data_IF_585320088550
#
_entry.id   IF_585320088550
#
_cell.length_a   1.000
_cell.length_b   1.000
_cell.length_c   1.000
_cell.angle_alpha   90.00
_cell.angle_beta   90.00
_cell.angle_gamma   90.00
#
_symmetry.space_group_name_H-M   'P 1'
#
loop_
_entity.id
_entity.type
_entity.pdbx_description
1 polymer ?
#
# COMPACT_ATOMS: atom_id res chain seq x y z
N UNK A 1 14.96 6.95 17.57
CA UNK A 1 13.71 6.48 18.61
C UNK A 1 12.90 5.40 17.89
N UNK A 2 13.53 5.01 16.68
CA UNK A 2 13.21 3.13 15.41
C UNK A 2 13.31 2.07 16.59
N UNK A 3 14.47 2.04 17.07
CA UNK A 3 15.49 1.34 17.87
C UNK A 3 14.87 0.45 18.75
N UNK A 4 13.63 1.15 20.01
CA UNK A 4 12.60 0.79 20.30
C UNK A 4 11.57 -0.28 20.36
N UNK A 5 10.87 -0.27 19.19
CA UNK A 5 10.15 -1.05 18.59
C UNK A 5 10.09 -1.96 17.81
N UNK A 6 11.26 -1.99 17.05
CA UNK A 6 11.71 -3.70 15.87
C UNK A 6 12.77 -4.03 16.53
N UNK A 7 12.86 -4.20 17.67
CA UNK A 7 14.42 -5.05 18.01
C UNK A 7 14.78 -6.04 17.67
N UNK A 8 13.44 -7.05 16.62
CA UNK A 8 13.53 -8.40 16.45
C UNK A 8 14.03 -8.20 14.79
N UNK A 9 14.03 -7.56 14.32
CA UNK A 9 14.23 -7.52 12.62
C UNK A 9 15.55 -7.28 12.16
N UNK A 10 16.46 -7.64 12.29
CA UNK A 10 17.93 -7.21 11.35
C UNK A 10 17.95 -6.67 10.31
N UNK A 11 16.94 -6.69 9.28
CA UNK A 11 16.17 -6.01 8.43
C UNK A 11 16.49 -4.15 8.45
N UNK A 12 15.65 -4.21 9.35
CA UNK A 12 15.00 -2.61 10.04
C UNK A 12 16.27 -1.87 10.27
N UNK A 13 17.28 -1.72 10.37
CA UNK A 13 18.46 -1.98 11.14
C UNK A 13 19.23 -1.11 10.03
N UNK A 14 19.13 -1.06 8.55
CA UNK A 14 19.98 -0.56 7.82
C UNK A 14 18.52 1.11 6.89
N UNK A 15 19.24 2.33 7.02
CA UNK A 15 18.78 3.13 6.02
C UNK A 15 18.59 2.57 4.63
N UNK A 16 17.28 2.63 4.53
CA UNK A 16 16.94 2.13 3.11
C UNK A 16 17.49 3.37 1.83
N UNK A 17 18.14 3.19 1.28
CA UNK A 17 18.90 3.73 -0.42
C UNK A 17 17.89 3.65 -0.79
N UNK A 18 17.46 4.94 -1.17
CA UNK A 18 15.77 5.43 -1.53
C UNK A 18 16.35 5.08 -3.52
N UNK A 19 17.46 6.16 -3.82
CA UNK A 19 17.97 5.51 -4.95
C UNK A 19 17.70 4.67 -6.03
N UNK A 20 18.52 3.82 -5.15
CA UNK A 20 18.64 2.00 -5.58
C UNK A 20 17.41 1.15 -5.67
N UNK A 21 16.52 1.37 -4.52
CA UNK A 21 15.13 1.77 -4.32
C UNK A 21 14.23 1.86 -5.73
N UNK A 22 14.15 3.08 -5.68
CA UNK A 22 13.11 3.21 -6.32
C UNK A 22 13.58 2.74 -8.43
N UNK A 23 15.22 3.03 -8.69
CA UNK A 23 15.61 1.74 -9.35
C UNK A 23 15.17 0.48 -9.57
N UNK A 24 14.82 0.13 -8.18
CA UNK A 24 14.43 -1.63 -8.47
C UNK A 24 12.60 -1.19 -8.44
N UNK A 25 12.51 -0.17 -8.02
CA UNK A 25 10.54 -0.32 -8.28
C UNK A 25 10.34 -0.11 -9.72
N UNK A 26 11.49 1.16 -10.30
CA UNK A 26 11.22 1.36 -11.77
C UNK A 26 10.92 0.29 -12.89
N UNK A 27 11.05 -1.21 -12.77
CA UNK A 27 11.13 -2.14 -13.66
C UNK A 27 9.58 -2.84 -12.74
N UNK A 28 8.77 -2.60 -12.23
CA UNK A 28 7.01 -2.72 -12.45
C UNK A 28 6.41 -2.17 -13.42
N UNK A 29 5.63 -2.22 -14.08
CA UNK A 29 4.38 -1.43 -14.22
C UNK A 29 3.44 -0.46 -13.35
N UNK A 30 3.28 -1.18 -12.83
CA UNK A 30 2.28 -0.02 -11.29
C UNK A 30 3.69 -0.55 -10.14
N UNK A 31 3.51 0.72 -9.19
CA UNK A 31 4.81 0.60 -7.99
C UNK A 31 4.20 1.79 -6.25
N UNK A 32 3.76 1.15 -6.02
CA UNK A 32 3.88 2.29 -4.51
C UNK A 32 4.94 2.34 -3.21
N UNK A 33 5.02 3.23 -3.18
CA UNK A 33 6.19 3.63 -1.97
C UNK A 33 5.40 4.16 -0.63
N UNK A 34 5.18 3.61 0.07
CA UNK A 34 4.90 4.58 1.60
C UNK A 34 5.57 4.80 2.48
N UNK A 35 5.86 6.21 2.60
CA UNK A 35 6.67 7.04 3.76
C UNK A 35 6.42 7.68 4.52
N UNK A 36 7.31 8.43 5.40
CA UNK A 36 6.93 9.36 6.20
C UNK A 36 6.53 11.15 5.32
N UNK A 37 5.59 11.85 6.12
CA UNK A 37 5.35 12.94 5.83
C UNK A 37 6.49 13.87 5.59
N UNK A 38 7.84 13.65 6.53
CA UNK A 38 9.03 14.03 6.65
C UNK A 38 9.79 13.29 5.65
N UNK A 39 10.21 12.33 5.27
CA UNK A 39 10.88 12.06 3.84
C UNK A 39 10.28 12.19 2.41
N UNK A 40 8.86 12.67 2.73
CA UNK A 40 8.30 13.02 1.31
C UNK A 40 9.13 13.95 0.45
N UNK A 41 9.57 15.19 0.97
CA UNK A 41 10.40 16.05 0.33
C UNK A 41 11.92 15.61 -0.30
N UNK A 42 12.70 14.59 0.39
CA UNK A 42 13.76 13.96 -0.22
C UNK A 42 13.47 13.17 -0.96
N UNK A 43 12.22 12.24 -1.14
CA UNK A 43 11.78 11.29 -1.89
C UNK A 43 11.61 11.37 -3.32
N UNK A 44 10.47 12.54 -2.85
CA UNK A 44 9.84 13.13 -4.39
C UNK A 44 10.26 13.68 -5.67
N UNK A 45 11.93 14.37 -5.27
CA UNK A 45 11.85 14.53 -6.75
C UNK A 45 13.05 13.77 -7.47
N UNK A 46 13.37 12.55 -6.64
CA UNK A 46 14.19 11.21 -7.17
C UNK A 46 13.16 10.48 -7.79
N UNK A 47 11.34 10.89 -7.55
CA UNK A 47 10.87 10.25 -8.59
C UNK A 47 10.32 11.02 -9.56
N UNK A 48 9.64 9.82 -10.73
CA UNK A 48 9.93 9.96 -12.06
C UNK A 48 8.26 11.02 -11.95
N UNK A 49 8.09 11.40 -12.96
CA UNK A 49 7.04 12.84 -12.89
C UNK A 49 5.12 12.41 -12.80
N UNK A 50 5.24 11.33 -13.52
CA UNK A 50 4.05 10.35 -13.73
C UNK A 50 3.30 9.87 -12.39
N UNK A 51 4.72 9.96 -11.18
CA UNK A 51 3.35 9.15 -9.87
C UNK A 51 2.62 10.53 -9.23
N UNK A 52 2.06 10.07 -8.87
CA UNK A 52 1.29 10.65 -7.88
C UNK A 52 0.96 10.43 -6.00
N UNK A 53 1.08 11.08 -5.38
CA UNK A 53 0.97 11.20 -3.80
C UNK A 53 -0.76 11.32 -3.67
N UNK A 54 -0.77 10.06 -2.80
CA UNK A 54 -1.88 9.84 -2.14
C UNK A 54 -1.51 9.59 -0.87
N UNK A 55 -2.64 9.86 0.25
CA UNK A 55 -2.45 9.43 1.65
C UNK A 55 -3.34 8.74 2.23
N UNK A 56 -3.10 8.10 3.43
CA UNK A 56 -3.63 7.45 3.87
C UNK A 56 -3.48 8.36 5.04
N UNK A 57 -4.94 8.86 5.64
CA UNK A 57 -4.98 9.42 6.76
C UNK A 57 -5.22 8.17 8.19
N UNK A 58 -4.68 8.82 9.12
CA UNK A 58 -5.02 8.19 10.66
C UNK A 58 -5.95 8.85 11.57
N UNK A 59 -6.78 8.47 11.44
CA UNK A 59 -7.73 9.34 12.53
C UNK A 59 -7.62 9.17 14.33
N UNK A 60 -6.47 9.38 14.32
CA UNK A 60 -5.71 9.69 16.02
C UNK A 60 -5.54 10.49 16.34
N UNK A 61 -5.99 10.76 17.40
CA UNK A 61 -6.06 11.96 18.46
C UNK A 61 -4.83 12.61 18.64
N UNK A 62 -4.14 13.56 18.64
CA UNK A 62 -3.33 13.98 19.25
C UNK A 62 -2.59 12.93 21.00
N UNK A 63 -1.63 12.98 20.88
CA UNK A 63 -1.18 12.45 22.45
C UNK A 63 -0.67 13.75 23.11
N UNK A 64 -1.01 13.24 24.28
CA UNK A 64 -0.69 14.09 25.36
C UNK A 64 0.72 14.49 25.40
N UNK A 65 1.38 12.99 25.09
CA UNK A 65 3.28 13.10 25.50
C UNK A 65 4.12 13.69 24.42
N UNK A 66 3.21 14.09 23.26
CA UNK A 66 4.06 14.18 21.73
C UNK A 66 4.08 15.73 21.79
N UNK A 67 4.70 16.03 21.06
CA UNK A 67 5.40 17.55 21.27
C UNK A 67 5.72 18.22 19.80
N UNK A 68 4.78 19.67 19.40
CA UNK A 68 4.55 19.63 17.95
C UNK A 68 3.39 18.89 17.40
N UNK A 69 3.85 18.86 15.88
CA UNK A 69 2.79 18.24 15.17
C UNK A 69 3.10 16.82 14.63
N UNK A 70 2.08 15.79 15.10
CA UNK A 70 1.45 14.43 14.94
C UNK A 70 1.91 14.37 13.47
N UNK A 71 2.21 12.63 13.24
CA UNK A 71 2.10 12.46 12.18
C UNK A 71 0.64 11.49 11.40
N UNK A 72 -0.46 12.56 11.44
CA UNK A 72 -1.55 11.64 11.42
C UNK A 72 -1.60 10.92 10.25
N UNK A 73 -0.47 11.30 8.91
CA UNK A 73 -0.86 10.87 7.47
C UNK A 73 0.02 10.29 7.52
N UNK A 74 0.18 9.14 5.93
CA UNK A 74 1.59 8.97 5.81
C UNK A 74 1.08 9.14 3.95
N UNK A 75 2.39 9.47 3.44
CA UNK A 75 2.13 9.74 2.27
C UNK A 75 2.17 8.19 1.81
N UNK A 76 1.61 7.89 0.88
CA UNK A 76 2.01 6.57 -0.51
C UNK A 76 2.04 7.46 -2.24
N UNK A 77 3.50 7.24 -2.29
CA UNK A 77 3.72 7.89 -3.78
C UNK A 77 3.46 6.60 -4.73
N UNK A 78 2.50 6.84 -5.72
CA UNK A 78 2.06 5.45 -6.59
C UNK A 78 2.52 6.22 -8.43
N UNK A 79 2.27 4.81 -8.82
CA UNK A 79 2.11 4.83 -10.45
C UNK A 79 1.73 3.96 -11.05
N UNK A 80 0.32 4.25 -11.43
CA UNK A 80 -0.46 3.13 -11.86
C UNK A 80 -0.38 2.21 -12.64
N UNK A 81 -0.25 0.66 -12.77
CA UNK A 81 0.15 -0.26 -13.33
C UNK A 81 -0.50 -0.01 -15.03
N UNK A 82 -1.81 0.86 -15.01
CA UNK A 82 -2.74 1.18 -16.18
C UNK A 82 -3.32 1.77 -16.14
N UNK A 83 -3.70 2.55 -17.07
CA UNK A 83 -4.78 3.76 -17.23
C UNK A 83 -5.94 2.89 -16.72
N UNK A 84 -7.46 3.53 -16.04
CA UNK A 84 -8.24 3.33 -15.66
C UNK A 84 -9.69 4.10 -15.90
N UNK A 85 -10.67 4.12 -16.35
CA UNK A 85 -11.54 5.23 -16.39
C UNK A 85 -12.10 5.16 -15.13
N UNK A 86 -12.34 4.49 -14.32
CA UNK A 86 -13.08 4.58 -12.79
C UNK A 86 -12.32 5.69 -11.92
N UNK A 87 -12.73 6.39 -11.58
CA UNK A 87 -12.30 7.45 -10.73
C UNK A 87 -12.03 6.85 -9.45
N UNK A 88 -10.57 6.62 -8.52
CA UNK A 88 -10.42 6.10 -7.37
C UNK A 88 -9.61 7.41 -6.80
N UNK A 89 -10.04 7.58 -5.82
CA UNK A 89 -9.54 8.67 -4.46
C UNK A 89 -8.34 8.52 -4.24
N UNK A 90 -7.64 9.55 -4.47
CA UNK A 90 -6.37 9.76 -4.13
C UNK A 90 -5.73 9.48 -2.36
N UNK A 91 -6.80 9.52 -1.37
CA UNK A 91 -6.66 9.20 -0.02
C UNK A 91 -7.81 8.08 0.63
N UNK A 92 -7.26 7.79 1.67
CA UNK A 92 -8.02 6.99 2.60
C UNK A 92 -8.30 7.21 4.20
N UNK A 93 -9.39 7.48 4.91
CA UNK A 93 -9.14 7.52 6.16
C UNK A 93 -9.55 5.80 7.22
N UNK A 94 -8.59 5.35 7.75
CA UNK A 94 -8.28 3.80 8.40
C UNK A 94 -7.61 4.27 9.75
N UNK A 95 -8.03 3.63 10.71
CA UNK A 95 -7.47 3.36 11.33
C UNK A 95 -6.39 2.49 11.40
N UNK A 96 -5.01 2.68 11.92
CA UNK A 96 -4.25 1.94 12.18
C UNK A 96 -4.07 0.31 13.02
N UNK A 97 -4.18 -0.50 12.24
CA UNK A 97 -4.67 -1.75 13.09
C UNK A 97 -3.95 -1.98 14.52
N UNK A 98 -4.26 -2.19 15.34
CA UNK A 98 -3.84 -2.62 16.86
C UNK A 98 -3.98 -3.96 17.09
N UNK A 99 -2.89 -4.58 17.78
CA UNK A 99 -2.93 -6.03 17.69
C UNK A 99 -2.35 -6.52 18.63
N UNK A 100 -2.74 -6.92 20.08
CA UNK A 100 -1.69 -7.53 21.08
C UNK A 100 -1.06 -6.47 21.91
N UNK A 101 -0.54 -5.32 21.54
CA UNK A 101 0.11 -3.90 22.59
C UNK A 101 1.85 -3.99 21.52
N UNK A 102 1.83 -4.70 20.68
CA UNK A 102 3.21 -4.64 20.22
C UNK A 102 3.95 -4.26 18.78
N UNK A 103 2.56 -3.96 18.33
CA UNK A 103 2.91 -3.29 16.59
C UNK A 103 2.46 -2.24 16.47
N UNK A 104 2.98 -0.58 16.71
CA UNK A 104 2.30 0.51 16.20
C UNK A 104 3.00 0.48 15.15
N UNK A 105 1.80 1.22 13.93
CA UNK A 105 1.86 1.08 12.57
C UNK A 105 1.43 0.43 11.63
N UNK A 106 1.03 -1.24 11.89
CA UNK A 106 0.67 -1.87 10.99
C UNK A 106 -0.98 -1.78 10.08
N UNK A 107 -0.26 -1.87 8.50
CA UNK A 107 -1.61 -1.37 7.47
C UNK A 107 -3.37 -2.00 7.91
N UNK A 108 -3.86 -1.38 8.47
CA UNK A 108 -5.04 -1.76 8.20
C UNK A 108 -5.53 -2.45 6.68
N UNK A 109 -6.43 -3.59 6.93
CA UNK A 109 -6.99 -3.88 5.62
C UNK A 109 -7.92 -3.36 4.39
N UNK A 110 -8.38 -1.85 5.27
CA UNK A 110 -9.01 -1.18 4.20
C UNK A 110 -7.78 -0.60 3.46
N UNK A 111 -6.40 -0.05 3.78
CA UNK A 111 -5.46 0.81 3.32
C UNK A 111 -5.03 -0.31 2.19
N UNK A 112 -4.93 -1.83 2.45
CA UNK A 112 -4.69 -2.65 1.13
C UNK A 112 -5.74 -3.00 0.37
N UNK A 113 -6.68 -2.40 0.44
CA UNK A 113 -7.89 -2.62 -0.37
C UNK A 113 -7.46 -1.56 -1.32
N UNK A 114 -7.02 -0.14 -0.53
CA UNK A 114 -7.04 1.04 -1.36
C UNK A 114 -5.76 1.14 -2.06
N UNK A 115 -4.87 0.75 -1.90
CA UNK A 115 -3.33 0.05 -1.88
C UNK A 115 -3.55 -0.29 -3.36
N UNK A 116 -4.35 -1.45 -3.56
CA UNK A 116 -4.63 -2.24 -4.64
C UNK A 116 -5.32 -1.58 -6.20
N UNK A 117 -6.44 -0.32 -5.30
CA UNK A 117 -6.90 0.36 -6.32
C UNK A 117 -6.22 1.64 -6.98
N UNK A 118 -6.01 1.93 -5.97
CA UNK A 118 -4.42 2.93 -6.19
C UNK A 118 -3.21 2.39 -7.48
N UNK A 119 -3.10 1.11 -7.42
CA UNK A 119 -2.15 1.02 -7.97
C UNK A 119 -2.94 0.72 -9.43
N UNK A 120 -4.19 0.42 -9.60
CA UNK A 120 -4.72 0.03 -10.75
C UNK A 120 -4.76 -1.20 -11.02
N UNK A 121 -4.26 -2.40 -10.15
CA UNK A 121 -3.88 -3.73 -9.83
C UNK A 121 -5.20 -4.64 -10.46
N UNK A 122 -4.84 -6.02 -10.88
CA UNK A 122 -5.85 -6.86 -11.35
C UNK A 122 -5.28 -7.58 -10.87
N UNK A 123 -6.63 -9.23 -10.37
CA UNK A 123 -6.19 -10.12 -9.98
C UNK A 123 -4.98 -11.53 -10.46
N UNK A 124 -5.19 -11.03 -11.59
CA UNK A 124 -4.01 -11.53 -12.28
C UNK A 124 -2.73 -11.05 -12.60
N UNK A 125 -1.99 -10.04 -11.78
CA UNK A 125 -0.79 -9.20 -11.53
C UNK A 125 -0.26 -9.81 -10.76
N UNK A 126 0.94 -10.04 -11.42
CA UNK A 126 2.24 -10.28 -10.11
C UNK A 126 2.69 -9.26 -9.21
N UNK A 127 1.90 -10.28 -7.73
CA UNK A 127 2.42 -8.49 -6.84
C UNK A 127 3.61 -8.76 -5.55
N UNK A 128 4.67 -8.00 -5.92
CA UNK A 128 5.70 -7.95 -5.06
C UNK A 128 5.65 -7.35 -3.44
N UNK A 129 5.84 -7.71 -2.68
CA UNK A 129 5.75 -7.27 -1.54
C UNK A 129 6.78 -6.93 -0.92
N UNK A 130 8.03 -5.93 -1.67
CA UNK A 130 9.53 -5.60 -0.72
C UNK A 130 9.61 -5.21 0.31
N UNK A 131 8.64 -4.90 1.02
CA UNK A 131 9.04 -4.89 2.21
C UNK A 131 7.90 -5.20 3.42
N UNK A 132 7.76 -6.74 3.49
CA UNK A 132 6.70 -7.53 4.18
C UNK A 132 6.32 -7.68 5.54
N UNK A 133 7.06 -6.69 6.20
CA UNK A 133 7.22 -6.97 7.65
C UNK A 133 6.24 -7.74 8.28
N UNK A 134 5.18 -6.88 8.47
CA UNK A 134 4.02 -8.25 9.31
C UNK A 134 3.07 -9.31 8.12
N UNK A 135 3.70 -8.94 6.70
CA UNK A 135 2.75 -9.87 6.02
C UNK A 135 1.60 -9.69 5.45
N UNK A 136 0.82 -8.26 6.28
CA UNK A 136 -0.74 -8.30 5.84
C UNK A 136 -0.81 -7.70 4.10
N UNK A 137 0.19 -7.35 3.65
CA UNK A 137 -0.37 -6.92 2.21
C UNK A 137 -0.39 -8.03 1.79
N UNK A 138 0.67 -9.13 1.51
CA UNK A 138 0.59 -10.11 1.26
C UNK A 138 -0.21 -10.70 1.46
N UNK A 139 -0.51 -10.77 2.48
CA UNK A 139 -1.96 -11.54 2.59
C UNK A 139 -3.50 -11.01 2.51
N UNK A 140 -3.03 -10.32 2.29
CA UNK A 140 -4.60 -8.90 1.35
C UNK A 140 -4.73 -9.30 0.19
N UNK A 141 -3.23 -9.20 -0.78
CA UNK A 141 -3.45 -9.23 -2.12
C UNK A 141 -3.73 -10.98 -2.86
N UNK A 142 -3.21 -11.68 -1.55
CA UNK A 142 -3.91 -13.17 -1.84
C UNK A 142 -5.32 -13.47 -1.97
N UNK A 143 -6.11 -12.66 -1.11
CA UNK A 143 -7.49 -12.51 -0.86
C UNK A 143 -8.09 -11.77 -2.03
N UNK A 144 -7.56 -10.42 -2.43
CA UNK A 144 -7.99 -9.91 -2.87
C UNK A 144 -8.21 -10.83 -4.74
N UNK A 145 -7.01 -11.55 -5.12
CA UNK A 145 -6.48 -12.08 -6.54
C UNK A 145 -7.83 -13.00 -6.19
N UNK A 146 -8.19 -14.01 -5.09
CA UNK A 146 -8.80 -15.00 -5.14
C UNK A 146 -10.45 -14.28 -5.39
N UNK A 147 -10.70 -13.45 -4.91
CA UNK A 147 -12.04 -12.94 -4.65
C UNK A 147 -12.31 -12.86 -5.61
N UNK A 148 -11.81 -12.17 -6.73
CA UNK A 148 -12.30 -11.89 -8.45
C UNK A 148 -12.44 -12.58 -9.40
N UNK A 149 -10.73 -13.45 -9.04
CA UNK A 149 -11.25 -14.89 -9.97
C UNK A 149 -12.38 -15.77 -9.69
N UNK A 150 -12.87 -15.75 -8.70
CA UNK A 150 -14.68 -16.41 -8.76
C UNK A 150 -15.61 -15.53 -9.43
N UNK A 151 -15.78 -13.80 -8.90
CA UNK A 151 -17.08 -13.41 -9.68
C UNK A 151 -16.85 -13.69 -11.12
N UNK A 152 -15.36 -13.67 -11.72
CA UNK A 152 -15.26 -13.89 -13.17
C UNK A 152 -15.19 -15.21 -13.83
N UNK A 153 -15.18 -16.14 -12.96
CA UNK A 153 -15.35 -17.70 -13.12
C UNK A 153 -17.19 -17.60 -13.33
N UNK A 154 -17.64 -17.27 -12.77
CA UNK A 154 -19.43 -17.07 -12.56
C UNK A 154 -20.21 -16.69 -13.65
N UNK A 155 -19.41 -15.78 -14.40
CA UNK A 155 -19.45 -14.47 -15.20
C UNK A 155 -19.83 -15.60 -16.42
N UNK A 156 -18.38 -16.11 -16.66
CA UNK A 156 -18.23 -16.77 -17.66
C UNK A 156 -18.80 -17.97 -17.74
N UNK A 157 -19.56 -19.07 -16.70
CA UNK A 157 -20.03 -19.80 -16.34
C UNK A 157 -21.62 -19.63 -16.54
N UNK A 158 -22.08 -18.05 -16.40
CA UNK A 158 -23.54 -17.37 -16.94
C UNK A 158 -23.51 -17.31 -18.40
N UNK A 159 -22.32 -16.62 -19.07
CA UNK A 159 -22.37 -16.56 -20.57
C UNK A 159 -22.29 -17.73 -21.30
N UNK A 160 -21.43 -18.23 -21.12
CA UNK A 160 -21.44 -20.32 -21.75
C UNK A 160 -23.37 -20.78 -21.40
N UNK A 161 -23.90 -20.79 -20.03
CA UNK A 161 -25.23 -21.30 -20.02
C UNK A 161 -26.22 -20.42 -21.05
N UNK A 162 -25.93 -19.09 -21.23
CA UNK A 162 -26.89 -18.10 -22.04
C UNK A 162 -26.96 -18.92 -24.09
N UNK A 163 -25.78 -19.03 -24.01
CA UNK A 163 -25.54 -19.44 -25.17
C UNK A 163 -26.00 -20.82 -26.15
N UNK A 164 -26.70 -21.81 -25.09
CA UNK A 164 -27.31 -23.07 -24.93
C UNK A 164 -28.23 -23.22 -25.06
N UNK A 165 -29.33 -22.09 -25.20
CA UNK A 165 -30.52 -21.81 -25.32
C UNK A 165 -31.01 -20.84 -26.54
#
# INVERSE_FOLDING_TARGET
MAKKYHQHEDTYQREVDHERLLEQLATYDGRALSTSSKALRDILPLCPPEVRVCAWVKPIGASPRTRGLHSTWEPLIVKQARVVHAGVRDWISAQPARFGGTLMGRKPIAFCAFLFEALAAAPGDMFDDLFPGTGIVSAAWREFASSRYRSDSVVEDLDRKAVRT
#
